data_IF_969412110751
#
_entry.id   IF_969412110751
#
_cell.length_a   1.000
_cell.length_b   1.000
_cell.length_c   1.000
_cell.angle_alpha   90.00
_cell.angle_beta   90.00
_cell.angle_gamma   90.00
#
_symmetry.space_group_name_H-M   'P 1'
#
loop_
_entity.id
_entity.type
_entity.pdbx_description
1 polymer ?
#
# COMPACT_ATOMS: atom_id res chain seq x y z
N UNK A 1 49.60 -4.52 -30.11
CA UNK A 1 48.43 -3.86 -30.68
C UNK A 1 47.51 -4.98 -30.68
N UNK A 2 46.69 -4.55 -29.41
CA UNK A 2 45.50 -4.59 -29.37
C UNK A 2 44.57 -4.35 -28.24
N UNK A 3 44.71 -3.37 -27.71
CA UNK A 3 43.65 -2.22 -26.61
C UNK A 3 43.23 -3.28 -25.85
N UNK A 4 43.45 -3.43 -24.41
CA UNK A 4 42.37 -3.53 -23.12
C UNK A 4 41.77 -2.18 -23.19
N UNK A 5 40.57 -2.40 -23.33
CA UNK A 5 39.44 -1.28 -23.18
C UNK A 5 38.94 -1.50 -21.41
N UNK A 6 39.02 -1.19 -20.92
CA UNK A 6 38.93 -1.18 -19.44
C UNK A 6 37.23 -0.56 -19.32
N UNK A 7 36.06 -1.51 -19.10
CA UNK A 7 34.82 -1.53 -18.63
C UNK A 7 34.81 -1.78 -17.50
N UNK A 8 35.40 -0.48 -16.62
CA UNK A 8 35.33 -0.31 -14.99
C UNK A 8 34.60 1.23 -14.70
N UNK A 9 33.22 1.61 -15.47
CA UNK A 9 32.85 2.90 -15.10
C UNK A 9 31.21 2.51 -14.89
N UNK A 10 30.80 1.44 -15.56
CA UNK A 10 29.22 1.05 -15.28
C UNK A 10 29.01 -0.07 -14.21
N UNK A 11 29.59 -1.01 -14.21
CA UNK A 11 29.98 -1.86 -13.49
C UNK A 11 30.74 -1.54 -11.82
N UNK A 12 31.19 -0.65 -11.91
CA UNK A 12 31.80 -0.41 -10.53
C UNK A 12 30.92 0.22 -9.50
N UNK A 13 30.09 1.43 -10.53
CA UNK A 13 29.82 2.28 -9.93
C UNK A 13 28.39 1.68 -9.97
N UNK A 14 27.70 0.31 -10.09
CA UNK A 14 26.62 -0.34 -10.31
C UNK A 14 26.65 -1.34 -8.95
N UNK A 15 28.07 -2.07 -8.51
CA UNK A 15 28.32 -2.37 -7.13
C UNK A 15 28.47 -1.50 -6.01
N UNK A 16 28.95 -0.38 -5.98
CA UNK A 16 29.37 0.50 -5.13
C UNK A 16 27.77 1.00 -4.63
N UNK A 17 26.85 1.30 -5.57
CA UNK A 17 25.57 1.67 -5.39
C UNK A 17 24.65 0.89 -4.48
N UNK A 18 24.72 -0.66 -5.03
CA UNK A 18 23.57 -2.26 -4.80
C UNK A 18 24.68 -2.13 -3.41
N UNK A 19 25.80 -1.39 -2.88
CA UNK A 19 26.49 -2.01 -1.65
C UNK A 19 25.59 -1.16 -0.86
N UNK A 20 25.32 -0.32 -0.98
CA UNK A 20 24.68 1.03 -0.47
C UNK A 20 23.26 1.17 0.16
N UNK A 21 22.55 0.12 -0.70
CA UNK A 21 21.33 -0.34 -0.69
C UNK A 21 21.10 -1.60 -0.97
N UNK A 22 21.17 -2.46 0.15
CA UNK A 22 20.84 -3.68 0.12
C UNK A 22 19.68 -4.20 -0.03
N UNK A 23 19.16 -3.87 -1.28
CA UNK A 23 17.47 -3.53 -1.43
C UNK A 23 17.16 -5.18 -1.55
N UNK A 24 17.54 -6.22 -1.34
CA UNK A 24 17.64 -7.29 -1.44
C UNK A 24 17.18 -7.68 -0.01
N UNK A 25 17.92 -7.34 1.17
CA UNK A 25 17.45 -7.11 2.83
C UNK A 25 16.25 -6.08 3.12
N UNK A 26 16.36 -5.00 2.23
CA UNK A 26 15.11 -4.01 2.47
C UNK A 26 13.61 -4.86 2.60
N UNK A 27 14.07 -5.02 0.99
CA UNK A 27 12.19 -6.40 0.11
C UNK A 27 12.13 -6.81 0.89
N UNK A 28 13.28 -7.62 1.85
CA UNK A 28 13.32 -9.34 2.05
C UNK A 28 12.52 -9.11 3.96
N UNK A 29 13.25 -7.92 4.27
CA UNK A 29 12.96 -7.33 5.76
C UNK A 29 11.46 -7.92 6.29
N UNK A 30 11.07 -8.43 7.30
CA UNK A 30 10.13 -8.92 7.85
C UNK A 30 9.78 -8.01 9.12
N UNK A 31 9.87 -6.76 9.27
CA UNK A 31 9.45 -5.86 10.58
C UNK A 31 7.93 -5.59 10.12
N UNK A 32 7.54 -5.04 11.32
CA UNK A 32 5.65 -4.96 11.31
C UNK A 32 5.09 -4.23 9.86
N UNK A 33 5.61 -3.28 9.53
CA UNK A 33 5.81 -2.53 8.67
C UNK A 33 6.05 -2.80 7.48
N UNK A 34 6.74 -3.68 6.96
CA UNK A 34 6.90 -4.32 5.76
C UNK A 34 6.18 -5.13 4.86
N UNK A 35 5.76 -5.00 3.53
CA UNK A 35 4.80 -5.64 2.82
C UNK A 35 4.96 -7.29 3.30
N UNK A 36 4.51 -8.03 3.52
CA UNK A 36 4.16 -9.61 3.51
C UNK A 36 3.68 -10.21 2.01
N UNK A 37 4.15 -11.51 2.17
CA UNK A 37 3.35 -12.41 1.27
C UNK A 37 2.20 -13.21 1.97
N UNK A 38 0.79 -13.28 1.39
CA UNK A 38 -0.08 -13.81 1.84
C UNK A 38 -0.60 -15.03 0.94
N UNK A 39 -1.17 -16.49 1.82
CA UNK A 39 -1.56 -17.00 1.35
C UNK A 39 -3.21 -17.04 1.74
N UNK A 40 -4.44 -17.90 1.43
CA UNK A 40 -5.47 -17.65 1.68
C UNK A 40 -6.51 -19.20 1.70
N UNK A 41 -7.49 -19.28 1.81
CA UNK A 41 -8.53 -20.52 1.51
C UNK A 41 -9.15 -20.56 0.04
N UNK A 42 -8.19 -21.21 -0.54
CA UNK A 42 -9.03 -20.88 -2.33
C UNK A 42 -10.03 -21.26 -2.19
N UNK A 43 -10.25 -22.34 -1.72
CA UNK A 43 -12.07 -23.21 -1.33
C UNK A 43 -12.96 -22.02 -1.14
N UNK A 44 -12.81 -21.54 -0.37
CA UNK A 44 -13.73 -20.96 0.46
C UNK A 44 -14.07 -19.51 -0.39
N UNK A 45 -12.73 -18.88 -1.21
CA UNK A 45 -12.81 -18.10 -2.31
C UNK A 45 -13.80 -18.73 -3.24
N UNK A 46 -13.27 -20.15 -4.25
CA UNK A 46 -14.00 -20.83 -4.80
C UNK A 46 -15.83 -20.66 -4.66
N UNK A 47 -15.56 -20.49 -3.54
CA UNK A 47 -17.68 -20.74 -2.86
C UNK A 47 -18.53 -19.08 -3.16
N UNK A 48 -17.57 -18.32 -3.73
CA UNK A 48 -18.04 -16.75 -3.43
C UNK A 48 -19.29 -16.90 -4.55
N UNK A 49 -20.62 -16.49 -4.33
CA UNK A 49 -21.28 -16.43 -5.21
C UNK A 49 -22.06 -14.89 -5.30
N UNK A 50 -21.29 -14.76 -6.66
CA UNK A 50 -21.15 -12.87 -6.84
C UNK A 50 -22.94 -12.41 -7.33
N UNK A 51 -23.82 -13.26 -8.00
CA UNK A 51 -25.27 -12.90 -8.01
C UNK A 51 -25.85 -12.19 -7.31
N UNK A 52 -25.77 -12.07 -6.00
CA UNK A 52 -26.90 -10.85 -5.56
C UNK A 52 -26.12 -9.27 -5.77
N UNK A 53 -25.29 -9.03 -6.48
CA UNK A 53 -24.53 -8.34 -6.71
C UNK A 53 -23.92 -7.88 -8.46
N UNK A 54 -24.73 -8.60 -9.04
CA UNK A 54 -24.49 -9.36 -10.47
C UNK A 54 -24.58 -8.07 -11.44
N UNK A 55 -25.19 -7.09 -11.31
CA UNK A 55 -25.40 -6.09 -12.54
C UNK A 55 -24.30 -5.49 -12.07
N UNK A 56 -24.14 -4.64 -11.27
CA UNK A 56 -22.84 -3.92 -10.88
C UNK A 56 -21.71 -4.45 -11.33
N UNK A 57 -21.40 -6.02 -10.55
CA UNK A 57 -20.03 -6.59 -11.23
C UNK A 57 -20.22 -6.62 -12.63
N UNK A 58 -20.90 -7.47 -13.24
CA UNK A 58 -20.67 -7.25 -14.88
C UNK A 58 -20.31 -6.41 -15.67
N UNK A 59 -20.58 -4.43 -14.79
CA UNK A 59 -19.96 -3.54 -15.48
C UNK A 59 -18.82 -3.23 -14.90
N UNK A 60 -18.33 -3.56 -13.69
CA UNK A 60 -17.49 -3.75 -13.27
C UNK A 60 -16.36 -4.54 -13.96
N UNK A 61 -15.97 -5.65 -14.10
CA UNK A 61 -15.51 -6.78 -15.25
C UNK A 61 -15.87 -6.57 -16.47
N UNK A 62 -16.48 -5.65 -17.24
CA UNK A 62 -16.70 -5.35 -18.54
C UNK A 62 -15.73 -4.02 -18.06
N UNK A 63 -15.24 -3.03 -17.35
CA UNK A 63 -14.27 -1.82 -17.06
C UNK A 63 -12.63 -2.40 -17.02
N UNK A 64 -13.06 -3.14 -16.48
CA UNK A 64 -11.63 -4.05 -16.13
C UNK A 64 -11.16 -4.86 -17.22
N UNK A 65 -11.48 -5.36 -18.03
CA UNK A 65 -11.30 -6.09 -19.18
C UNK A 65 -11.14 -5.38 -20.59
N UNK A 66 -11.83 -4.12 -20.57
CA UNK A 66 -11.87 -2.96 -21.81
C UNK A 66 -10.47 -2.28 -21.01
N UNK A 67 -9.73 -2.77 -20.40
CA UNK A 67 -8.08 -1.98 -19.46
C UNK A 67 -8.08 -0.46 -20.60
N UNK A 68 -8.70 0.42 -19.86
CA UNK A 68 -8.56 1.77 -20.43
C UNK A 68 -7.20 2.18 -20.13
N UNK A 69 -6.43 1.93 -19.31
CA UNK A 69 -5.33 2.45 -18.66
C UNK A 69 -4.15 1.66 -19.43
N UNK A 70 -4.15 0.94 -20.46
CA UNK A 70 -3.03 -0.11 -21.09
C UNK A 70 -2.34 0.73 -21.70
N UNK A 71 -2.29 1.90 -21.89
CA UNK A 71 -1.31 2.71 -22.31
C UNK A 71 -0.46 3.58 -21.35
N UNK A 72 -1.13 3.64 -20.31
CA UNK A 72 -0.62 5.18 -19.28
C UNK A 72 0.64 4.80 -18.96
N UNK A 73 1.01 3.28 -18.34
CA UNK A 73 2.09 3.00 -17.49
C UNK A 73 3.24 2.78 -18.62
N UNK A 74 3.38 3.76 -19.27
CA UNK A 74 4.61 3.77 -20.10
C UNK A 74 5.30 5.42 -20.03
N UNK A 75 7.14 5.37 -20.29
CA UNK A 75 7.16 6.61 -20.06
C UNK A 75 7.21 7.66 -21.34
N UNK A 76 6.27 8.60 -21.63
CA UNK A 76 6.31 9.29 -22.66
C UNK A 76 7.61 10.41 -22.32
N UNK A 77 7.23 11.58 -23.26
CA UNK A 77 8.04 12.94 -23.13
C UNK A 77 7.44 13.85 -22.17
N UNK A 78 6.54 13.30 -21.31
CA UNK A 78 6.41 13.95 -19.81
C UNK A 78 6.97 13.54 -18.80
N UNK A 79 7.85 12.56 -19.00
CA UNK A 79 8.92 11.76 -18.03
C UNK A 79 10.23 12.36 -18.15
N UNK A 80 10.41 13.39 -17.34
CA UNK A 80 11.74 14.27 -17.13
C UNK A 80 13.05 13.53 -16.57
N UNK A 81 13.95 14.16 -17.21
CA UNK A 81 15.37 13.55 -16.71
C UNK A 81 15.73 13.86 -14.69
N UNK A 82 15.42 12.69 -14.80
CA UNK A 82 15.65 13.15 -13.04
C UNK A 82 17.34 12.68 -12.79
N UNK A 83 17.97 13.86 -11.85
CA UNK A 83 19.37 14.34 -11.01
C UNK A 83 18.87 13.01 -10.17
N UNK A 84 19.10 11.78 -10.00
CA UNK A 84 19.63 11.21 -8.60
C UNK A 84 20.68 11.24 -8.19
N UNK A 85 21.79 11.72 -8.99
CA UNK A 85 23.56 12.07 -8.37
C UNK A 85 23.11 13.64 -6.87
N UNK A 86 22.22 14.34 -7.73
CA UNK A 86 22.04 15.67 -7.18
C UNK A 86 21.32 16.27 -5.72
N UNK A 87 20.14 15.22 -5.96
CA UNK A 87 19.10 14.86 -4.98
C UNK A 87 19.99 14.87 -3.67
N UNK A 88 19.41 15.31 -2.89
CA UNK A 88 19.53 15.26 -1.47
C UNK A 88 19.74 13.98 -0.99
N UNK A 89 20.96 13.41 -0.16
CA UNK A 89 21.11 12.65 0.18
C UNK A 89 20.14 11.93 1.12
N UNK A 90 19.83 12.50 2.00
CA UNK A 90 18.28 11.74 2.94
C UNK A 90 17.05 11.86 1.92
N UNK A 91 16.68 12.42 1.17
CA UNK A 91 15.34 12.67 0.54
C UNK A 91 15.54 11.63 -0.42
N UNK A 92 17.07 10.90 -1.37
CA UNK A 92 16.90 9.90 -1.91
C UNK A 92 17.03 8.93 -0.88
N UNK A 93 17.33 8.63 -0.05
CA UNK A 93 17.17 7.41 0.79
C UNK A 93 15.59 7.35 1.09
N UNK A 94 15.11 7.82 1.39
CA UNK A 94 13.69 7.95 1.63
C UNK A 94 13.10 7.83 0.76
N UNK A 95 13.24 8.12 -0.42
CA UNK A 95 12.72 8.09 -2.05
C UNK A 95 12.66 6.55 -2.71
N UNK A 96 13.97 6.18 -2.46
CA UNK A 96 14.34 5.05 -2.48
C UNK A 96 13.51 4.00 -1.87
N UNK A 97 13.43 4.12 -0.19
CA UNK A 97 12.74 3.01 0.76
C UNK A 97 11.10 3.42 0.23
N UNK A 98 10.40 4.25 -0.24
CA UNK A 98 9.26 4.37 -0.93
C UNK A 98 8.83 3.78 -1.84
N UNK A 99 9.84 3.57 -2.51
CA UNK A 99 9.50 3.25 -4.00
C UNK A 99 10.01 1.62 -3.88
N UNK A 100 10.49 0.66 -3.23
CA UNK A 100 11.16 -0.34 -2.85
C UNK A 100 10.20 -0.74 -2.02
N UNK A 101 9.31 -0.07 -1.07
CA UNK A 101 8.45 -0.65 -0.09
C UNK A 101 7.07 -1.08 -1.23
N UNK A 102 7.04 0.23 -2.14
CA UNK A 102 5.72 0.03 -2.79
C UNK A 102 5.90 -1.23 -3.76
N UNK A 103 6.87 -1.06 -4.59
CA UNK A 103 7.32 -1.92 -5.64
C UNK A 103 6.76 -3.65 -4.57
N UNK A 104 7.52 -3.62 -3.52
CA UNK A 104 7.22 -4.83 -2.74
C UNK A 104 5.65 -5.26 -2.53
N UNK A 105 4.83 -4.43 -2.32
CA UNK A 105 3.65 -4.55 -2.04
C UNK A 105 2.30 -4.94 -3.40
N UNK A 106 3.04 -3.96 -4.37
CA UNK A 106 2.16 -4.10 -5.90
C UNK A 106 2.61 -5.48 -6.72
N UNK A 107 3.68 -5.94 -6.00
CA UNK A 107 4.34 -7.57 -6.42
C UNK A 107 3.73 -8.64 -5.28
N UNK A 108 3.84 -8.73 -4.29
CA UNK A 108 2.67 -9.58 -3.41
C UNK A 108 1.38 -9.44 -3.43
N UNK A 109 0.53 -8.04 -3.94
CA UNK A 109 -1.00 -8.50 -4.71
C UNK A 109 -0.97 -9.19 -5.55
N UNK A 110 0.07 -9.49 -6.67
CA UNK A 110 0.00 -9.70 -8.20
C UNK A 110 0.14 -11.49 -7.99
N UNK A 111 1.12 -11.71 -6.63
CA UNK A 111 1.47 -12.93 -6.93
C UNK A 111 0.36 -13.54 -5.95
N UNK A 112 -0.20 -13.18 -5.12
CA UNK A 112 -1.67 -13.71 -4.53
C UNK A 112 -2.77 -14.01 -5.84
N UNK A 113 -3.25 -13.07 -6.74
CA UNK A 113 -3.85 -13.19 -7.54
C UNK A 113 -3.57 -13.77 -8.43
N UNK A 114 -2.22 -14.15 -9.04
CA UNK A 114 -1.90 -15.05 -9.31
C UNK A 114 -2.14 -16.39 -9.23
N UNK A 115 -1.84 -16.92 -7.91
CA UNK A 115 -1.87 -18.05 -7.31
C UNK A 115 -3.59 -18.52 -7.32
N UNK A 116 -4.60 -17.37 -6.74
CA UNK A 116 -6.02 -17.31 -6.87
C UNK A 116 -6.49 -17.83 -8.60
N UNK A 117 -5.72 -17.37 -9.19
CA UNK A 117 -6.49 -17.68 -10.85
C UNK A 117 -5.78 -18.83 -11.29
N UNK A 118 -4.62 -19.42 -11.10
CA UNK A 118 -3.79 -20.96 -10.83
C UNK A 118 -4.80 -21.93 -10.47
N UNK A 119 -4.77 -21.82 -9.47
CA UNK A 119 -5.90 -23.02 -8.26
C UNK A 119 -7.16 -23.14 -8.43
N UNK A 120 -8.09 -21.70 -8.17
CA UNK A 120 -9.89 -21.56 -8.38
C UNK A 120 -10.09 -21.90 -10.03
N UNK A 121 -11.41 -22.16 -9.79
CA UNK A 121 -12.56 -23.23 -10.24
C UNK A 121 -13.52 -22.31 -10.74
N UNK A 122 -13.89 -20.96 -9.75
CA UNK A 122 -14.62 -19.88 -9.76
C UNK A 122 -14.86 -19.16 -11.19
N UNK A 123 -15.63 -19.13 -12.08
CA UNK A 123 -14.94 -18.71 -13.39
C UNK A 123 -15.00 -17.30 -13.00
N UNK A 124 -15.86 -16.42 -12.21
CA UNK A 124 -16.24 -14.82 -11.75
C UNK A 124 -14.62 -14.55 -10.85
N UNK A 125 -14.80 -15.03 -10.11
CA UNK A 125 -13.29 -15.30 -9.37
C UNK A 125 -12.38 -14.76 -9.68
N UNK A 126 -11.94 -16.01 -10.89
CA UNK A 126 -10.62 -16.14 -11.53
C UNK A 126 -10.47 -14.83 -12.51
N UNK A 127 -11.57 -14.57 -13.04
CA UNK A 127 -11.58 -13.39 -14.01
C UNK A 127 -11.11 -12.20 -13.08
N UNK A 128 -11.66 -11.77 -11.95
CA UNK A 128 -11.12 -10.66 -11.06
C UNK A 128 -9.76 -10.91 -11.32
N UNK A 129 -9.41 -11.76 -10.49
CA UNK A 129 -8.08 -11.61 -10.44
C UNK A 129 -7.24 -12.14 -11.60
N UNK A 130 -7.59 -12.74 -12.47
CA UNK A 130 -6.51 -12.36 -13.54
C UNK A 130 -6.35 -10.40 -14.13
N UNK A 131 -7.24 -9.67 -14.02
CA UNK A 131 -7.32 -8.34 -14.26
C UNK A 131 -6.51 -8.01 -13.23
N UNK A 132 -6.93 -8.19 -11.96
CA UNK A 132 -5.96 -7.39 -10.59
C UNK A 132 -4.73 -8.01 -10.48
N UNK A 133 -4.29 -9.08 -11.17
CA UNK A 133 -2.88 -9.49 -11.27
C UNK A 133 -2.00 -9.30 -12.38
N UNK A 134 -2.78 -8.50 -13.52
CA UNK A 134 -2.11 -7.60 -14.59
C UNK A 134 -2.03 -6.37 -14.16
N UNK A 135 -2.62 -5.90 -13.67
CA UNK A 135 -2.61 -4.29 -13.11
C UNK A 135 -1.48 -4.09 -12.13
N UNK A 136 -1.65 -4.56 -10.86
CA UNK A 136 -0.51 -5.23 -9.97
C UNK A 136 1.24 -5.42 -10.53
N UNK A 137 0.76 -6.33 -11.97
CA UNK A 137 2.15 -6.54 -12.32
C UNK A 137 2.92 -5.46 -12.90
N UNK A 138 2.06 -4.21 -13.89
CA UNK A 138 1.78 -3.37 -14.51
C UNK A 138 2.74 -2.14 -13.69
N UNK A 139 2.10 -2.43 -12.55
CA UNK A 139 2.38 -1.40 -11.44
C UNK A 139 3.74 -1.51 -10.70
N UNK A 140 3.72 -2.79 -10.09
CA UNK A 140 5.15 -3.44 -10.02
C UNK A 140 6.39 -2.66 -10.81
N UNK A 141 5.89 -3.68 -12.19
CA UNK A 141 6.83 -3.19 -13.09
C UNK A 141 7.21 -1.75 -13.92
N UNK A 142 6.91 -0.48 -12.99
CA UNK A 142 6.80 0.59 -13.79
C UNK A 142 7.37 1.16 -12.47
N UNK A 143 7.04 0.69 -11.19
CA UNK A 143 7.75 1.42 -10.19
C UNK A 143 9.52 0.78 -9.99
N UNK A 144 9.64 -0.49 -10.90
CA UNK A 144 11.14 -1.30 -10.78
C UNK A 144 11.41 0.10 -11.67
N UNK A 145 11.29 0.00 -12.93
CA UNK A 145 11.72 0.82 -13.89
C UNK A 145 12.34 2.06 -13.69
N UNK A 146 11.24 2.86 -12.47
CA UNK A 146 11.73 4.20 -12.21
C UNK A 146 12.74 3.78 -10.96
N UNK A 147 12.90 2.68 -10.14
CA UNK A 147 13.57 2.42 -9.13
C UNK A 147 15.17 2.09 -10.04
N UNK A 148 15.38 1.07 -11.42
CA UNK A 148 16.90 1.23 -12.02
C UNK A 148 17.38 2.43 -12.70
N UNK A 149 16.30 3.58 -12.64
CA UNK A 149 17.14 4.71 -12.87
C UNK A 149 18.18 5.69 -11.76
N UNK A 150 17.45 5.25 -10.82
CA UNK A 150 18.29 5.77 -9.24
C UNK A 150 19.41 4.87 -9.05
N UNK A 151 20.15 3.64 -9.95
CA UNK A 151 20.59 2.21 -9.83
C UNK A 151 20.31 0.99 -8.81
N UNK A 152 19.25 1.30 -8.84
CA UNK A 152 18.27 0.40 -8.09
C UNK A 152 17.43 -0.52 -9.08
N UNK A 153 18.09 -1.92 -8.17
CA UNK A 153 17.11 -3.06 -9.30
C UNK A 153 17.00 -3.91 -8.44
N UNK A 154 15.11 -3.91 -7.84
CA UNK A 154 14.30 -5.05 -7.13
C UNK A 154 14.49 -6.64 -8.21
N UNK A 155 14.91 -7.36 -7.81
CA UNK A 155 14.31 -8.94 -8.27
C UNK A 155 13.42 -9.54 -7.36
N UNK A 156 12.05 -8.85 -8.28
CA UNK A 156 11.09 -9.76 -7.79
C UNK A 156 10.88 -11.25 -8.22
N UNK A 157 11.49 -11.90 -8.96
CA UNK A 157 11.35 -12.96 -8.63
C UNK A 157 12.23 -14.15 -7.75
N UNK A 158 12.81 -13.19 -7.34
CA UNK A 158 13.73 -13.77 -5.93
C UNK A 158 12.71 -13.68 -4.93
N UNK A 159 12.08 -12.44 -4.45
CA UNK A 159 11.21 -12.38 -3.56
C UNK A 159 9.99 -13.13 -3.54
N UNK A 160 9.56 -14.10 -4.22
CA UNK A 160 8.46 -14.78 -4.16
C UNK A 160 9.36 -16.23 -3.46
N UNK A 161 10.83 -16.49 -3.60
CA UNK A 161 11.08 -17.79 -2.64
C UNK A 161 11.66 -17.28 -1.55
N UNK A 162 12.23 -16.05 -1.49
CA UNK A 162 12.47 -15.28 0.10
C UNK A 162 11.68 -15.21 0.93
N UNK A 163 10.67 -14.57 0.64
CA UNK A 163 9.49 -14.41 1.29
C UNK A 163 9.11 -15.51 2.01
N UNK A 164 8.61 -15.37 3.44
CA UNK A 164 7.60 -16.35 4.17
C UNK A 164 5.93 -15.80 3.86
N UNK A 165 5.88 -16.61 3.07
CA UNK A 165 3.83 -16.84 2.85
C UNK A 165 2.71 -16.55 4.34
N UNK A 166 2.07 -15.29 4.73
CA UNK A 166 1.52 -15.51 5.59
C UNK A 166 0.06 -16.13 5.58
N UNK A 167 -0.41 -16.73 5.94
CA UNK A 167 -2.04 -17.06 6.13
C UNK A 167 -3.24 -16.16 6.27
N UNK A 168 -3.95 -15.72 5.67
CA UNK A 168 -4.84 -15.00 6.14
C UNK A 168 -6.20 -15.45 5.36
N UNK A 169 -7.16 -15.71 6.45
CA UNK A 169 -9.07 -15.90 6.37
C UNK A 169 -9.47 -14.96 4.81
N UNK A 170 -10.11 -15.38 4.00
CA UNK A 170 -10.64 -15.16 2.67
C UNK A 170 -11.23 -13.44 3.46
N UNK A 171 -12.10 -13.86 4.35
CA UNK A 171 -12.80 -12.52 4.93
C UNK A 171 -11.71 -10.93 4.83
N UNK A 172 -10.66 -11.30 5.75
CA UNK A 172 -9.92 -10.53 6.43
C UNK A 172 -8.90 -10.05 5.26
N UNK A 173 -8.67 -10.62 4.11
CA UNK A 173 -8.44 -10.31 2.66
C UNK A 173 -8.91 -9.28 2.20
N UNK A 174 -10.62 -9.50 2.34
CA UNK A 174 -11.44 -8.77 1.87
C UNK A 174 -11.14 -7.30 2.29
N UNK A 175 -11.09 -6.93 3.86
CA UNK A 175 -10.79 -5.81 4.72
C UNK A 175 -9.88 -5.28 4.24
N UNK A 176 -8.38 -6.32 4.24
CA UNK A 176 -7.63 -5.47 4.25
C UNK A 176 -7.17 -5.09 3.00
N UNK A 177 -7.24 -5.81 1.75
CA UNK A 177 -7.00 -5.44 0.36
C UNK A 177 -7.88 -4.48 0.10
N UNK A 178 -9.21 -4.09 0.58
CA UNK A 178 -9.94 -3.09 0.47
C UNK A 178 -9.81 -1.90 1.08
N UNK A 179 -9.40 -2.06 2.52
CA UNK A 179 -8.51 -0.39 2.95
C UNK A 179 -7.43 -0.54 1.94
N UNK A 180 -6.41 -1.05 1.61
CA UNK A 180 -5.67 -1.10 1.50
C UNK A 180 -5.39 0.45 0.06
N UNK A 181 -6.59 -0.77 -0.87
CA UNK A 181 -6.20 0.12 -2.18
C UNK A 181 -7.20 1.32 -1.77
N UNK A 182 -7.87 1.63 -0.88
CA UNK A 182 -8.87 2.95 -1.31
C UNK A 182 -7.65 4.16 -0.29
N UNK A 183 -6.68 3.18 0.52
CA UNK A 183 -6.20 4.31 1.57
C UNK A 183 -4.68 4.40 0.57
N UNK A 184 -4.30 3.78 -0.55
CA UNK A 184 -3.28 3.93 -1.42
C UNK A 184 -3.79 5.26 -2.42
N UNK A 185 -5.08 5.02 -2.73
CA UNK A 185 -6.21 6.00 -3.86
C UNK A 185 -5.73 7.16 -2.70
N UNK A 186 -5.93 7.37 -1.83
CA UNK A 186 -5.95 8.35 -0.88
C UNK A 186 -4.66 9.42 -0.86
N UNK A 187 -3.75 8.67 -0.85
CA UNK A 187 -2.88 8.98 -0.78
C UNK A 187 -2.09 9.52 -2.01
N UNK A 188 -2.30 8.93 -2.98
CA UNK A 188 -1.90 9.08 -4.00
C UNK A 188 -2.08 10.17 -4.68
N UNK A 189 -3.76 10.06 -4.35
CA UNK A 189 -4.77 11.61 -4.93
C UNK A 189 -4.06 12.62 -4.59
N UNK A 190 -4.45 12.90 -3.10
CA UNK A 190 -3.62 13.99 -2.47
C UNK A 190 -2.42 14.46 -3.08
N UNK A 191 -0.92 13.38 -2.84
CA UNK A 191 0.18 13.72 -3.61
C UNK A 191 -0.10 14.76 -4.61
N UNK A 192 -0.85 13.80 -5.73
CA UNK A 192 -0.92 14.16 -7.06
C UNK A 192 -1.67 15.79 -7.30
N UNK A 193 -2.99 15.88 -6.62
CA UNK A 193 -3.47 17.01 -6.35
C UNK A 193 -3.04 18.45 -5.75
N UNK A 194 -1.96 17.86 -4.54
CA UNK A 194 -0.85 18.99 -4.44
C UNK A 194 -0.11 19.99 -4.91
N UNK A 195 0.94 18.76 -6.08
CA UNK A 195 1.85 18.65 -6.98
C UNK A 195 1.38 19.00 -8.12
N UNK A 196 0.11 19.03 -8.15
CA UNK A 196 -0.75 20.10 -9.65
C UNK A 196 -0.89 21.61 -9.53
N UNK A 197 -1.15 21.93 -8.05
CA UNK A 197 -1.66 23.37 -7.08
C UNK A 197 -0.14 23.78 -6.68
N UNK A 198 1.19 23.03 -6.92
CA UNK A 198 2.84 23.14 -6.39
C UNK A 198 3.47 22.44 -7.03
N UNK A 199 3.57 22.77 -8.34
CA UNK A 199 4.50 21.68 -9.17
C UNK A 199 5.95 22.49 -9.01
N UNK A 200 6.10 23.47 -8.47
CA UNK A 200 7.86 23.53 -7.53
C UNK A 200 7.98 22.37 -6.66
N UNK A 201 7.53 21.62 -6.27
CA UNK A 201 7.73 20.75 -5.08
C UNK A 201 7.55 19.32 -5.96
N UNK A 202 7.52 18.85 -7.14
CA UNK A 202 7.47 17.82 -7.79
C UNK A 202 9.03 17.36 -8.24
N UNK A 203 9.57 16.85 -6.96
CA UNK A 203 11.39 16.45 -7.42
C UNK A 203 11.26 15.19 -8.21
N UNK A 204 10.31 14.49 -8.41
CA UNK A 204 10.17 13.64 -9.52
C UNK A 204 9.18 13.29 -10.77
N UNK A 205 9.12 12.84 -12.23
CA UNK A 205 7.59 12.84 -12.74
C UNK A 205 7.15 11.71 -12.11
N UNK A 206 7.30 10.67 -11.28
CA UNK A 206 6.46 9.54 -11.58
C UNK A 206 4.95 10.06 -10.84
N UNK A 207 4.93 10.95 -10.40
CA UNK A 207 3.93 11.39 -9.79
C UNK A 207 2.66 12.07 -10.31
N UNK A 208 3.35 12.51 -11.51
CA UNK A 208 2.08 12.67 -12.82
C UNK A 208 1.50 11.43 -13.20
N UNK A 209 1.78 10.26 -13.01
CA UNK A 209 1.33 8.90 -13.49
C UNK A 209 0.02 8.76 -12.77
N UNK A 210 0.35 8.93 -11.04
CA UNK A 210 -0.03 8.89 -9.43
C UNK A 210 -1.87 8.99 -10.31
N UNK A 211 -2.25 9.70 -10.99
CA UNK A 211 -3.97 9.95 -10.78
C UNK A 211 -4.66 8.94 -12.23
N UNK A 212 -3.69 8.44 -13.05
CA UNK A 212 -4.72 7.13 -13.66
C UNK A 212 -4.07 5.76 -12.56
N UNK A 213 -2.91 5.36 -11.66
CA UNK A 213 -2.30 4.39 -11.03
C UNK A 213 -3.51 4.50 -10.24
N UNK A 214 -4.18 5.63 -9.45
CA UNK A 214 -5.23 5.72 -8.65
C UNK A 214 -6.75 5.10 -9.09
N UNK A 215 -7.13 5.34 -10.78
CA UNK A 215 -8.12 4.79 -11.30
C UNK A 215 -8.38 3.14 -11.34
N UNK A 216 -6.86 2.37 -11.23
CA UNK A 216 -6.44 0.62 -11.29
C UNK A 216 -6.93 0.68 -9.76
N UNK A 217 -6.13 1.26 -8.58
CA UNK A 217 -6.84 1.06 -7.31
C UNK A 217 -7.85 0.97 -7.18
N UNK A 218 -8.35 2.27 -7.55
CA UNK A 218 -10.05 2.27 -7.78
C UNK A 218 -11.06 1.57 -8.00
N UNK A 219 -10.66 0.68 -8.93
CA UNK A 219 -11.64 -0.52 -9.91
C UNK A 219 -11.44 -1.54 -8.59
N UNK A 220 -10.03 -1.79 -8.03
CA UNK A 220 -9.50 -3.04 -7.45
C UNK A 220 -10.27 -2.59 -6.33
N UNK A 221 -10.85 -1.84 -5.76
CA UNK A 221 -11.45 -1.58 -4.07
C UNK A 221 -12.52 -1.80 -4.28
N UNK A 222 -13.52 -1.79 -5.55
CA UNK A 222 -14.77 -1.17 -5.72
C UNK A 222 -15.06 -2.74 -5.85
N UNK A 223 -14.39 -3.34 -6.50
CA UNK A 223 -14.19 -5.51 -6.42
C UNK A 223 -14.62 -5.88 -5.23
N UNK A 224 -13.23 -5.39 -4.44
CA UNK A 224 -13.71 -5.81 -2.66
C UNK A 224 -14.63 -5.35 -2.53
N UNK A 225 -14.79 -3.96 -3.02
CA UNK A 225 -16.56 -3.48 -1.74
C UNK A 225 -17.84 -4.37 -2.54
N UNK A 226 -17.94 -4.86 -3.78
CA UNK A 226 -18.95 -5.85 -4.46
C UNK A 226 -18.57 -7.46 -3.68
N UNK A 227 -17.50 -7.67 -2.96
CA UNK A 227 -17.21 -8.72 -3.15
C UNK A 227 -17.77 -9.05 -1.69
N UNK A 228 -17.83 -8.40 -0.37
CA UNK A 228 -18.46 -7.63 0.64
C UNK A 228 -19.92 -7.64 0.63
N UNK A 229 -20.18 -7.21 -0.29
CA UNK A 229 -21.68 -7.11 -0.29
C UNK A 229 -22.49 -8.66 -1.13
N UNK A 230 -21.98 -9.25 -1.21
CA UNK A 230 -22.41 -10.64 -1.81
C UNK A 230 -22.85 -11.42 -0.47
N UNK A 231 -22.49 -11.30 0.66
CA UNK A 231 -22.94 -11.66 1.57
C UNK A 231 -23.13 -10.75 3.22
N UNK A 232 -24.08 -10.15 3.45
CA UNK A 232 -24.42 -9.14 4.40
C UNK A 232 -23.76 -9.41 5.83
N UNK A 233 -23.55 -10.71 6.06
CA UNK A 233 -22.52 -11.05 7.70
C UNK A 233 -21.55 -10.35 7.46
N UNK A 234 -20.36 -10.63 6.04
CA UNK A 234 -18.99 -9.99 6.00
C UNK A 234 -19.46 -8.39 6.75
N UNK A 235 -20.24 -7.75 6.98
CA UNK A 235 -20.11 -6.60 6.95
C UNK A 235 -21.18 -6.17 8.44
N UNK A 236 -21.94 -6.60 8.31
CA UNK A 236 -23.34 -6.38 9.71
C UNK A 236 -23.06 -6.78 10.74
N UNK A 237 -22.68 -8.14 10.65
CA UNK A 237 -22.51 -8.93 12.41
C UNK A 237 -21.66 -8.10 13.01
N UNK A 238 -22.14 -7.97 14.96
CA UNK A 238 -21.27 -7.28 15.56
C UNK A 238 -19.89 -7.76 15.99
N UNK A 239 -19.49 -9.13 15.37
CA UNK A 239 -18.03 -9.23 15.29
C UNK A 239 -17.17 -9.27 14.11
N UNK A 240 -17.56 -8.91 12.96
CA UNK A 240 -17.10 -7.82 12.05
C UNK A 240 -17.35 -6.73 12.02
N UNK A 241 -18.14 -6.18 12.63
CA UNK A 241 -17.92 -4.63 12.71
C UNK A 241 -16.39 -4.25 13.75
N UNK A 242 -16.66 -5.50 14.84
CA UNK A 242 -15.14 -5.12 15.90
C UNK A 242 -14.05 -5.40 14.71
N UNK A 243 -13.79 -6.45 13.60
CA UNK A 243 -12.70 -6.75 13.05
C UNK A 243 -12.86 -5.69 11.85
N UNK A 244 -13.84 -4.68 11.33
CA UNK A 244 -13.69 -3.39 10.49
C UNK A 244 -13.03 -2.71 11.05
N UNK A 245 -13.49 -2.49 12.68
CA UNK A 245 -13.30 -1.43 13.66
C UNK A 245 -11.53 -1.46 13.74
N UNK A 246 -11.01 -2.82 14.16
CA UNK A 246 -9.27 -3.37 14.30
C UNK A 246 -8.94 -2.68 12.66
N UNK A 247 -9.05 -3.63 11.59
CA UNK A 247 -8.65 -3.20 9.91
C UNK A 247 -8.56 -1.38 9.96
N UNK A 248 -9.75 -1.04 9.99
CA UNK A 248 -9.28 0.30 10.27
C UNK A 248 -8.52 1.29 11.25
N UNK A 249 -8.37 0.63 12.45
CA UNK A 249 -6.97 1.55 13.18
C UNK A 249 -6.03 0.99 13.14
N UNK A 250 -5.68 -0.34 12.86
CA UNK A 250 -4.40 -0.88 11.76
C UNK A 250 -3.78 -0.29 10.83
N UNK A 251 -4.85 0.49 9.97
CA UNK A 251 -4.65 0.83 8.53
C UNK A 251 -3.95 2.05 8.91
N UNK A 252 -4.50 2.91 9.49
CA UNK A 252 -4.61 4.51 9.51
C UNK A 252 -3.34 4.71 10.70
N UNK A 253 -2.78 3.86 11.65
CA UNK A 253 -1.94 3.70 12.48
C UNK A 253 -0.92 3.84 12.22
N UNK A 254 -0.78 2.39 10.91
CA UNK A 254 0.13 2.06 9.86
C UNK A 254 0.78 2.87 9.30
N UNK A 255 -0.20 3.58 8.41
CA UNK A 255 0.10 4.35 7.62
C UNK A 255 0.65 5.97 8.47
N UNK A 256 0.47 6.49 9.75
CA UNK A 256 0.53 7.48 10.64
C UNK A 256 2.15 7.22 10.63
N UNK A 257 2.86 5.88 11.28
CA UNK A 257 4.15 5.86 11.85
C UNK A 257 4.92 5.91 10.16
N UNK A 258 4.18 5.30 8.99
CA UNK A 258 5.19 4.89 8.09
C UNK A 258 5.34 6.52 7.22
N UNK A 259 4.40 7.40 7.19
CA UNK A 259 4.57 8.72 6.67
C UNK A 259 5.39 9.28 7.63
N UNK A 260 5.14 9.13 8.61
CA UNK A 260 6.01 10.25 9.96
C UNK A 260 7.71 9.39 9.55
N UNK A 261 7.81 8.32 9.23
CA UNK A 261 8.92 7.82 9.37
C UNK A 261 9.94 8.20 7.84
N UNK A 262 9.19 9.18 7.11
CA UNK A 262 9.85 9.61 6.00
C UNK A 262 9.75 11.40 5.72
N UNK A 263 10.41 12.08 6.54
CA UNK A 263 10.01 13.28 6.62
C UNK A 263 11.00 13.99 5.87
N UNK A 264 12.07 14.01 5.18
CA UNK A 264 12.72 14.16 4.02
C UNK A 264 11.84 14.05 3.24
N UNK A 265 11.18 13.44 3.01
CA UNK A 265 10.06 12.95 1.79
C UNK A 265 8.60 13.80 1.29
N UNK A 266 8.27 14.02 2.73
CA UNK A 266 7.25 15.10 2.64
C UNK A 266 7.62 16.15 2.85
N UNK A 267 8.98 16.94 3.47
CA UNK A 267 9.16 18.27 2.89
C UNK A 267 9.50 18.74 1.75
N UNK A 268 10.16 17.55 0.88
CA UNK A 268 10.29 17.51 -0.26
C UNK A 268 8.88 18.06 -1.45
N UNK A 269 7.94 17.23 -0.65
CA UNK A 269 6.72 17.42 -1.41
C UNK A 269 6.36 18.92 -0.87
N UNK A 270 6.82 19.52 0.01
CA UNK A 270 6.14 21.08 0.98
C UNK A 270 5.09 20.72 1.17
N UNK A 271 4.77 19.63 2.16
CA UNK A 271 3.82 19.12 2.99
C UNK A 271 3.75 18.67 4.60
N UNK A 272 3.16 19.39 5.13
CA UNK A 272 2.52 19.10 6.54
C UNK A 272 2.53 17.58 6.92
N UNK A 273 3.20 16.50 7.10
CA UNK A 273 3.26 15.44 7.46
C UNK A 273 1.38 14.91 8.48
N UNK A 274 1.42 15.16 9.46
CA UNK A 274 -0.38 15.35 10.59
C UNK A 274 -1.18 16.04 9.59
N UNK A 275 -1.18 17.10 8.65
CA UNK A 275 -2.00 17.45 7.70
C UNK A 275 -2.72 16.73 6.66
N UNK A 276 -0.77 15.87 5.93
CA UNK A 276 -1.54 14.75 5.07
C UNK A 276 -2.13 13.56 5.29
N UNK A 277 -1.55 13.54 6.71
CA UNK A 277 -2.08 11.91 6.99
C UNK A 277 -3.64 12.13 7.15
N UNK A 278 -3.97 13.02 7.92
CA UNK A 278 -5.57 13.37 8.48
C UNK A 278 -6.30 13.24 7.19
N UNK A 279 -5.64 14.45 6.20
CA UNK A 279 -6.17 14.77 4.74
C UNK A 279 -6.71 13.04 3.78
N UNK A 280 -5.70 12.15 4.36
CA UNK A 280 -5.66 10.79 3.55
C UNK A 280 -6.95 9.62 4.50
N UNK A 281 -6.84 9.95 5.60
CA UNK A 281 -7.68 9.34 6.71
C UNK A 281 -9.06 9.91 6.20
N UNK A 282 -9.33 11.45 5.78
CA UNK A 282 -10.97 11.66 5.60
C UNK A 282 -11.14 11.17 4.25
N UNK A 283 -10.26 11.61 3.38
CA UNK A 283 -10.50 11.08 1.78
C UNK A 283 -11.20 9.13 2.10
N UNK A 284 -10.09 8.52 2.71
CA UNK A 284 -10.23 7.00 3.06
C UNK A 284 -11.65 6.43 3.84
N UNK A 285 -11.75 7.29 4.78
CA UNK A 285 -13.33 7.07 5.55
C UNK A 285 -14.14 7.68 4.90
N UNK A 286 -14.33 8.71 3.96
CA UNK A 286 -15.57 9.06 2.96
C UNK A 286 -15.73 8.14 2.19
N UNK A 287 -14.77 7.00 1.42
CA UNK A 287 -14.64 6.21 0.57
C UNK A 287 -15.16 5.11 0.79
N UNK A 288 -14.47 4.40 2.67
CA UNK A 288 -15.03 3.20 3.09
C UNK A 288 -16.41 3.11 3.95
N UNK A 289 -17.29 4.43 3.75
CA UNK A 289 -18.27 4.41 3.94
C UNK A 289 -19.21 3.68 2.77
N UNK A 290 -18.84 3.14 1.95
CA UNK A 290 -19.46 2.62 0.64
C UNK A 290 -19.89 1.00 1.40
N UNK A 291 -19.31 0.61 1.86
CA UNK A 291 -19.38 -0.59 2.70
C UNK A 291 -19.34 -1.11 4.18
N UNK A 292 -18.32 -0.30 4.64
CA UNK A 292 -18.31 -0.57 6.17
C UNK A 292 -19.05 0.20 7.25
N UNK A 293 -19.77 -0.25 7.93
CA UNK A 293 -21.15 0.39 8.81
C UNK A 293 -20.05 1.40 9.89
N UNK A 294 -19.02 0.90 10.09
CA UNK A 294 -18.32 1.92 10.76
C UNK A 294 -17.37 2.72 10.69
N UNK A 295 -16.97 4.03 11.09
CA UNK A 295 -15.71 4.61 10.67
C UNK A 295 -15.21 5.44 11.67
N UNK A 296 -13.99 5.73 12.13
CA UNK A 296 -13.13 5.95 13.38
C UNK A 296 -13.39 7.37 13.38
N UNK A 297 -13.67 8.14 14.18
CA UNK A 297 -13.62 9.29 14.73
C UNK A 297 -12.21 9.49 14.94
N UNK A 298 -11.84 10.29 13.57
CA UNK A 298 -10.27 11.12 14.10
C UNK A 298 -10.17 12.34 14.75
N UNK A 299 -11.16 12.92 14.23
CA UNK A 299 -11.43 14.14 14.99
C UNK A 299 -11.13 14.06 16.42
N UNK A 300 -11.59 12.76 17.19
CA UNK A 300 -11.78 12.82 18.20
C UNK A 300 -10.01 13.44 18.88
N UNK A 301 -10.49 14.09 20.31
CA UNK A 301 -9.53 14.82 21.43
C UNK A 301 -8.32 13.91 21.55
N UNK A 302 -8.86 12.23 21.51
CA UNK A 302 -7.83 10.87 21.41
C UNK A 302 -6.81 10.69 20.13
N UNK A 303 -7.32 10.99 19.13
CA UNK A 303 -6.58 10.35 17.81
C UNK A 303 -5.08 10.75 17.57
N UNK A 304 -5.14 11.82 17.25
CA UNK A 304 -3.43 12.68 17.47
C UNK A 304 -2.55 12.23 18.37
N UNK A 305 -3.26 12.41 19.82
CA UNK A 305 -2.36 11.98 20.81
C UNK A 305 -2.05 10.68 20.67
N UNK A 306 -2.83 9.66 20.39
CA UNK A 306 -3.18 8.14 20.19
C UNK A 306 -1.80 7.85 19.54
N UNK A 307 -2.54 8.36 18.31
CA UNK A 307 -1.43 8.21 16.98
C UNK A 307 0.52 8.45 16.93
N UNK A 308 0.76 9.97 17.56
CA UNK A 308 1.72 9.99 18.10
C UNK A 308 2.30 9.15 19.61
N UNK A 309 1.48 8.60 20.39
CA UNK A 309 2.28 7.79 21.51
C UNK A 309 2.49 6.52 20.63
N UNK A 310 1.43 6.01 19.50
CA UNK A 310 1.56 4.96 19.05
C UNK A 310 2.96 4.84 17.79
N UNK A 311 3.58 6.05 17.04
CA UNK A 311 4.72 6.49 16.48
C UNK A 311 5.95 6.15 17.37
N UNK A 312 5.69 7.25 18.38
CA UNK A 312 6.67 7.06 19.29
C UNK A 312 7.41 5.50 20.08
N UNK A 313 6.36 4.52 20.63
CA UNK A 313 6.17 3.02 20.70
C UNK A 313 7.48 2.60 19.75
N UNK A 314 6.88 2.91 18.78
CA UNK A 314 7.74 2.39 17.44
C UNK A 314 9.02 2.08 16.85
N UNK A 315 9.45 3.58 17.19
CA UNK A 315 10.43 4.01 17.34
C UNK A 315 11.48 3.68 17.97
N UNK A 316 10.80 3.37 19.70
CA UNK A 316 11.55 2.70 20.68
C UNK A 316 11.66 1.58 20.42
N UNK A 317 10.60 0.92 19.76
CA UNK A 317 11.44 -0.77 19.25
C UNK A 317 12.07 -0.49 18.04
N UNK A 318 12.50 -0.50 17.37
CA UNK A 318 13.25 0.26 16.48
C UNK A 318 15.11 0.02 17.38
N UNK A 319 14.42 0.81 17.94
CA UNK A 319 15.82 1.34 18.56
C UNK A 319 15.95 0.19 19.60
N UNK A 320 15.17 -0.25 19.98
CA UNK A 320 15.66 -1.72 21.33
C UNK A 320 16.03 -2.64 20.05
N UNK A 321 15.89 -3.00 18.57
CA UNK A 321 16.04 -3.86 17.99
C UNK A 321 17.79 -3.45 17.54
N UNK A 322 18.07 -2.40 17.41
CA UNK A 322 19.16 -1.68 16.48
C UNK A 322 20.26 -1.67 17.43
N UNK A 323 19.75 -1.81 19.06
CA UNK A 323 20.95 -1.54 20.06
C UNK A 323 21.08 -3.41 20.53
N UNK A 324 20.35 -4.28 20.12
CA UNK A 324 20.67 -5.54 20.36
C UNK A 324 20.89 -5.97 21.87
N UNK A 325 21.28 -7.12 22.19
CA UNK A 325 21.72 -7.97 24.09
C UNK A 325 20.10 -7.67 24.74
N UNK A 326 20.94 -7.65 26.11
CA UNK A 326 19.63 -7.78 27.22
C UNK A 326 18.75 -6.47 27.21
N UNK A 327 19.62 -5.20 27.53
CA UNK A 327 19.21 -3.86 27.25
C UNK A 327 18.50 -3.58 26.43
N UNK A 328 18.68 -3.96 24.73
CA UNK A 328 17.90 -3.89 23.54
C UNK A 328 16.60 -4.37 23.73
N UNK A 329 16.46 -5.94 24.58
CA UNK A 329 15.62 -6.67 24.16
C UNK A 329 14.33 -5.75 25.27
N UNK A 330 14.98 -5.57 26.56
CA UNK A 330 14.02 -5.07 27.30
C UNK A 330 14.03 -3.84 26.72
N UNK A 331 14.04 -2.92 26.29
CA UNK A 331 13.86 -1.84 25.06
C UNK A 331 12.81 -1.79 24.22
N UNK A 332 12.68 -2.93 23.30
CA UNK A 332 11.97 -3.75 22.57
C UNK A 332 10.77 -3.99 23.42
N UNK A 333 10.71 -4.81 24.33
CA UNK A 333 9.39 -5.55 25.24
C UNK A 333 8.94 -4.27 25.62
N UNK A 334 9.13 -3.16 26.29
CA UNK A 334 8.55 -1.51 27.10
C UNK A 334 7.96 -0.99 25.56
N UNK A 335 8.68 -0.78 24.41
CA UNK A 335 8.29 -0.35 23.11
C UNK A 335 6.63 -1.09 23.02
N UNK A 336 6.66 -2.44 22.57
CA UNK A 336 5.75 -3.59 22.17
C UNK A 336 4.53 -2.82 23.34
N UNK A 337 4.66 -2.87 24.95
CA UNK A 337 3.78 -2.51 25.75
C UNK A 337 2.92 -1.23 25.48
N UNK A 338 3.78 -0.02 24.96
CA UNK A 338 3.58 0.92 24.67
C UNK A 338 2.48 0.81 23.18
N UNK A 339 2.99 0.60 22.52
CA UNK A 339 1.98 0.13 21.11
C UNK A 339 0.97 -0.52 21.35
N UNK A 340 1.18 -1.43 21.87
CA UNK A 340 -0.27 -2.49 22.74
C UNK A 340 -1.40 -1.28 23.40
N UNK A 341 -0.75 -0.47 24.20
CA UNK A 341 -1.41 0.29 24.93
C UNK A 341 -2.02 1.66 23.96
N UNK A 342 -0.94 2.26 22.89
CA UNK A 342 -1.48 3.13 22.40
C UNK A 342 -2.65 2.31 20.97
N UNK A 343 -2.47 1.21 20.54
CA UNK A 343 -3.33 0.93 19.53
C UNK A 343 -4.93 0.54 20.26
N UNK A 344 -4.40 -0.28 21.60
CA UNK A 344 -6.08 -0.35 22.44
C UNK A 344 -6.88 1.23 23.06
N UNK A 345 -5.83 2.17 23.62
CA UNK A 345 -6.41 3.49 23.53
C UNK A 345 -7.24 4.39 21.64
N UNK A 346 -6.33 4.14 20.99
CA UNK A 346 -7.45 4.25 19.69
C UNK A 346 -8.41 3.63 19.12
N UNK A 347 -8.04 2.16 19.30
CA UNK A 347 -8.94 1.12 19.12
C UNK A 347 -10.42 1.60 19.79
N UNK A 348 -10.28 1.96 21.22
CA UNK A 348 -11.15 2.38 21.73
C UNK A 348 -11.48 3.15 21.82
N UNK A 349 -11.59 4.61 21.05
CA UNK A 349 -12.15 5.58 20.55
C UNK A 349 -13.72 4.90 19.84
N UNK A 350 -14.40 5.96 20.77
CA UNK A 350 -15.91 5.74 19.96
C UNK A 350 -15.70 5.94 18.60
N UNK A 351 -16.67 4.91 17.60
CA UNK A 351 -16.64 5.21 16.17
C UNK A 351 -17.95 5.60 15.71
N UNK A 352 -18.25 6.12 14.21
CA UNK A 352 -19.61 6.70 13.84
C UNK A 352 -20.18 5.36 13.49
N UNK A 353 -21.46 5.47 13.93
CA UNK A 353 -22.30 4.48 13.07
C UNK A 353 -22.81 5.13 11.39
N UNK A 354 -22.37 4.36 10.74
CA UNK A 354 -22.67 4.15 8.94
C UNK A 354 -23.75 3.22 8.57
N UNK A 355 -24.95 3.78 7.78
CA UNK A 355 -25.35 2.78 6.62
C UNK A 355 -24.87 3.17 5.50
N UNK A 356 -24.49 1.97 4.79
CA UNK A 356 -23.63 1.95 3.56
C UNK A 356 -24.84 1.74 2.40
N UNK A 357 -24.22 2.56 1.47
CA UNK A 357 -25.44 2.82 0.64
C UNK A 357 -26.18 2.03 -0.36
N UNK A 358 -27.08 2.05 -0.86
CA UNK A 358 -28.12 0.96 -1.64
C UNK A 358 -27.42 0.38 -2.89
N UNK A 359 -26.82 1.78 -3.34
CA UNK A 359 -25.63 1.66 -4.40
C UNK A 359 -24.45 0.86 -3.95
N UNK A 360 -23.85 0.21 -4.36
CA UNK A 360 -22.12 0.15 -3.90
C UNK A 360 -21.45 1.05 -4.84
N UNK A 361 -21.69 1.25 -6.34
CA UNK A 361 -20.93 1.56 -6.90
C UNK A 361 -20.38 2.97 -6.62
N UNK A 362 -19.19 3.63 -6.91
CA UNK A 362 -19.24 5.08 -6.52
C UNK A 362 -17.79 5.34 -7.59
N UNK A 363 -17.79 6.62 -8.32
CA UNK A 363 -16.74 7.36 -9.15
C UNK A 363 -15.79 8.11 -8.24
N UNK A 364 -14.81 8.13 -8.97
CA UNK A 364 -13.70 8.69 -8.50
C UNK A 364 -14.06 10.36 -8.28
N UNK A 365 -13.93 10.57 -7.06
CA UNK A 365 -14.53 12.37 -7.02
C UNK A 365 -13.38 13.18 -6.70
N UNK A 366 -11.86 13.01 -6.82
CA UNK A 366 -10.63 13.58 -6.54
C UNK A 366 -9.80 14.02 -7.51
#
# INVERSE_FOLDING_TARGET
MKDATHDTTHGELHAELAGKFDTTAMATDTTLLNPRFYTTDFDEMDRIDVTPVRAEWDVLIAQMRSDPNKGHFKKNADWDQVDWAGMDPHLRAEFIDFLVSSCTAEFSGCVLYKEMKRRGNNPDICELFNYMARDEARHAGFINDALREAGVAVNLGFLTKAKKYTYFRPKFIYYATYLSEKIGYARYITIYRHLEAHPEHRFHPIFKWFKEWCNDEFSHGEAFALLMRTDPKLTESWQNKLWIRFFLTAVYSTMWVRDHARKDFHEALGVDIDWYDQEVFRKTSAIARQVFPVELDIDHPRWIPGLRRMNAAMLDMERGAKQGGLSGRLTKAWGTVRALTAFASLYLIPVKHTTPPASVRLEPAY
#
